data_IF_588283327930
#
_entry.id   IF_588283327930
#
_cell.length_a   1.000
_cell.length_b   1.000
_cell.length_c   1.000
_cell.angle_alpha   90.00
_cell.angle_beta   90.00
_cell.angle_gamma   90.00
#
_symmetry.space_group_name_H-M   'P 1'
#
loop_
_entity.id
_entity.type
_entity.pdbx_description
1 polymer ?
#
# COMPACT_ATOMS: atom_id res chain seq x y z
N UNK A 1 8.78 -16.44 -10.08
CA UNK A 1 8.34 -15.22 -9.58
C UNK A 1 7.74 -14.76 -8.72
N UNK A 2 6.86 -15.16 -8.33
CA UNK A 2 5.67 -14.79 -7.22
C UNK A 2 6.69 -15.43 -5.81
N UNK A 3 7.27 -16.69 -5.25
CA UNK A 3 7.63 -17.14 -3.82
C UNK A 3 9.12 -16.17 -3.88
N UNK A 4 9.70 -15.21 -4.81
CA UNK A 4 10.77 -14.38 -4.33
C UNK A 4 9.78 -12.96 -3.72
N UNK A 5 8.66 -12.79 -4.33
CA UNK A 5 7.93 -11.67 -4.27
C UNK A 5 7.65 -11.89 -2.51
N UNK A 6 6.86 -13.15 -2.45
CA UNK A 6 5.86 -13.39 -1.10
C UNK A 6 7.32 -13.49 0.25
N UNK A 7 8.65 -13.69 -0.20
CA UNK A 7 9.38 -13.80 0.86
C UNK A 7 10.05 -12.64 0.77
N UNK A 8 9.67 -11.30 -0.18
CA UNK A 8 10.52 -10.32 0.58
C UNK A 8 9.47 -9.66 1.07
N UNK A 9 7.90 -10.18 0.72
CA UNK A 9 6.66 -9.30 1.48
C UNK A 9 7.21 -9.87 3.31
N UNK A 10 7.18 -10.89 3.60
CA UNK A 10 7.43 -11.90 4.59
C UNK A 10 8.86 -11.11 5.53
N UNK A 11 10.11 -10.96 4.71
CA UNK A 11 11.32 -10.38 5.06
C UNK A 11 11.56 -8.67 5.38
N UNK A 12 10.75 -8.22 4.37
CA UNK A 12 10.11 -6.70 4.46
C UNK A 12 9.17 -5.94 4.46
N UNK A 13 8.17 -6.27 5.20
CA UNK A 13 6.57 -5.60 5.43
C UNK A 13 6.33 -4.47 5.09
N UNK A 14 7.40 -3.51 5.51
CA UNK A 14 7.40 -2.05 5.61
C UNK A 14 7.25 -1.61 4.16
N UNK A 15 8.64 -2.21 3.76
CA UNK A 15 9.37 -1.72 2.02
C UNK A 15 7.83 -2.18 1.39
N UNK A 16 7.50 -3.36 1.32
CA UNK A 16 5.90 -3.77 0.38
C UNK A 16 4.89 -2.59 0.79
N UNK A 17 4.17 -2.60 1.88
CA UNK A 17 3.25 -1.01 1.71
C UNK A 17 4.04 -0.13 1.45
N UNK A 18 5.30 0.69 1.55
CA UNK A 18 5.32 1.95 0.84
C UNK A 18 5.42 1.33 -0.85
N UNK A 19 5.88 0.15 -1.36
CA UNK A 19 6.09 -0.12 -2.53
C UNK A 19 4.54 0.30 -3.39
N UNK A 20 3.84 -0.71 -2.28
CA UNK A 20 1.88 -0.43 -2.82
C UNK A 20 1.76 0.97 -2.62
N UNK A 21 1.57 1.56 -1.48
CA UNK A 21 1.39 2.69 -1.47
C UNK A 21 1.95 3.73 -3.10
N UNK A 22 3.10 3.54 -2.99
CA UNK A 22 3.88 3.94 -4.54
C UNK A 22 3.38 4.13 -5.39
N UNK A 23 3.05 2.73 -5.85
CA UNK A 23 2.49 2.34 -7.49
C UNK A 23 0.87 2.44 -7.60
N UNK A 24 -0.08 2.35 -6.01
CA UNK A 24 -1.47 2.54 -6.17
C UNK A 24 -1.28 4.40 -6.35
N UNK A 25 -0.40 5.35 -5.74
CA UNK A 25 -0.98 6.80 -5.84
C UNK A 25 -0.74 6.75 -7.18
N UNK A 26 0.39 6.35 -7.91
CA UNK A 26 0.86 6.44 -9.22
C UNK A 26 -0.52 6.05 -10.46
N UNK A 27 -0.47 5.05 -10.04
CA UNK A 27 -2.20 4.42 -11.14
C UNK A 27 -2.95 5.76 -10.78
N UNK A 28 -3.71 5.52 -9.38
CA UNK A 28 -4.85 6.28 -9.06
C UNK A 28 -4.38 8.10 -9.84
N UNK A 29 -3.85 8.55 -9.81
CA UNK A 29 -2.92 10.04 -10.24
C UNK A 29 -3.14 9.83 -11.63
N UNK A 30 -2.67 9.09 -11.95
CA UNK A 30 -2.59 8.98 -13.79
C UNK A 30 -3.88 8.96 -14.32
N UNK A 31 -4.97 7.82 -14.09
CA UNK A 31 -6.23 7.55 -14.07
C UNK A 31 -6.85 8.75 -14.10
N UNK A 32 -6.71 9.87 -12.92
CA UNK A 32 -7.50 10.71 -12.55
C UNK A 32 -7.07 11.69 -13.75
N UNK A 33 -6.30 11.90 -13.99
CA UNK A 33 -5.49 12.90 -15.00
C UNK A 33 -5.86 12.86 -16.51
N UNK A 34 -5.97 10.91 -16.35
CA UNK A 34 -6.30 10.99 -18.05
C UNK A 34 -7.62 11.17 -18.79
N UNK A 35 -8.56 10.72 -17.36
CA UNK A 35 -10.21 10.91 -17.33
C UNK A 35 -10.87 12.49 -17.18
N UNK A 36 -9.96 13.20 -16.15
CA UNK A 36 -11.23 14.44 -15.72
C UNK A 36 -9.69 15.33 -16.03
N UNK A 37 -8.30 15.10 -16.68
CA UNK A 37 -7.21 16.02 -17.08
C UNK A 37 -7.06 16.88 -15.67
N UNK A 38 -7.54 16.47 -14.46
CA UNK A 38 -7.32 17.39 -13.51
C UNK A 38 -6.58 16.50 -12.18
N UNK A 39 -5.97 16.85 -11.27
CA UNK A 39 -5.32 16.09 -10.11
C UNK A 39 -6.28 16.39 -9.02
N UNK A 40 -7.48 15.64 -8.80
CA UNK A 40 -8.13 15.81 -8.00
C UNK A 40 -7.59 15.17 -6.82
N UNK A 41 -7.65 16.09 -5.58
CA UNK A 41 -6.29 15.62 -4.22
C UNK A 41 -7.18 14.34 -3.23
N UNK A 42 -8.67 14.10 -4.01
CA UNK A 42 -9.09 13.00 -3.73
C UNK A 42 -8.63 11.47 -3.37
N UNK A 43 -8.42 11.65 -4.66
CA UNK A 43 -7.26 10.26 -5.08
C UNK A 43 -6.25 9.86 -3.64
N UNK A 44 -5.33 11.07 -3.01
CA UNK A 44 -4.14 10.87 -2.02
C UNK A 44 -5.14 10.64 -1.21
N UNK A 45 -6.01 11.21 -0.67
CA UNK A 45 -6.29 10.98 0.58
C UNK A 45 -6.89 9.43 0.87
N UNK A 46 -7.51 9.13 0.01
CA UNK A 46 -7.91 8.00 -0.05
C UNK A 46 -6.85 6.34 -0.46
N UNK A 47 -5.75 6.86 -1.08
CA UNK A 47 -4.75 6.24 -0.83
C UNK A 47 -3.83 5.76 0.72
N UNK A 48 -3.76 6.84 1.71
CA UNK A 48 -3.19 7.74 2.72
C UNK A 48 -4.22 6.47 3.66
N UNK A 49 -5.62 6.68 3.58
CA UNK A 49 -6.48 5.97 4.42
C UNK A 49 -6.13 4.41 4.27
N UNK A 50 -6.12 4.26 2.94
CA UNK A 50 -5.91 2.79 2.97
C UNK A 50 -4.58 2.13 3.49
N UNK A 51 -3.67 3.08 3.34
CA UNK A 51 -1.99 2.54 3.67
C UNK A 51 -2.45 2.51 5.33
N UNK A 52 -2.33 3.56 5.86
CA UNK A 52 -3.09 3.25 7.51
C UNK A 52 -3.70 2.17 8.18
N UNK A 53 -4.86 1.94 7.04
CA UNK A 53 -5.04 0.62 7.51
C UNK A 53 -4.69 -0.78 7.65
N UNK A 54 -3.87 -1.08 6.73
CA UNK A 54 -2.67 -1.92 6.29
C UNK A 54 -1.47 -1.55 7.20
N UNK A 55 -1.49 -0.44 7.24
CA UNK A 55 -0.45 -0.19 8.64
C UNK A 55 -0.76 -1.52 9.75
N UNK A 56 -1.90 -0.75 10.38
CA UNK A 56 -2.43 -1.27 11.18
C UNK A 56 -2.82 -2.89 11.43
N UNK A 57 -2.85 -3.24 9.97
CA UNK A 57 -3.49 -4.56 10.42
C UNK A 57 -1.95 -5.55 10.13
N UNK A 58 -1.35 -4.87 9.26
CA UNK A 58 0.43 -5.70 9.69
C UNK A 58 0.58 -5.37 11.04
N UNK A 59 0.61 -4.35 11.65
CA UNK A 59 0.92 -4.11 13.50
C UNK A 59 0.34 -5.61 13.97
N UNK A 60 -1.01 -5.70 14.10
CA UNK A 60 -1.97 -6.60 14.11
C UNK A 60 -1.69 -8.35 14.36
N UNK A 61 -1.18 -8.39 13.11
CA UNK A 61 -0.85 -9.83 12.43
C UNK A 61 0.81 -10.10 13.19
N UNK A 62 1.47 -8.94 13.34
CA UNK A 62 2.77 -9.29 14.40
C UNK A 62 2.68 -9.54 15.63
N UNK A 63 1.67 -8.99 16.10
CA UNK A 63 1.18 -8.75 17.59
C UNK A 63 0.85 -10.35 17.68
N UNK A 64 -0.19 -10.88 16.66
CA UNK A 64 -0.47 -12.09 16.81
C UNK A 64 0.31 -13.58 16.35
N UNK A 65 1.59 -13.66 16.16
CA UNK A 65 2.56 -14.17 15.64
C UNK A 65 3.72 -14.37 17.18
N UNK A 66 3.86 -13.21 17.72
CA UNK A 66 4.99 -12.91 18.56
C UNK A 66 3.67 -13.81 19.92
N UNK A 67 2.23 -13.85 19.94
CA UNK A 67 1.53 -14.68 20.97
C UNK A 67 1.48 -15.70 21.13
N UNK A 68 1.99 -16.52 19.70
CA UNK A 68 1.58 -18.10 19.56
C UNK A 68 2.55 -18.97 19.80
#
# INVERSE_FOLDING_TARGET
MINKYRKFIEEHPYAHIILVMLLTSFIGISIEYIVNRDFIGSGIYTAIGLTLIEFLRVKRRKRKNENA
#
